data_IF_277307355533
#
_entry.id   IF_277307355533
#
_cell.length_a   1.000
_cell.length_b   1.000
_cell.length_c   1.000
_cell.angle_alpha   90.00
_cell.angle_beta   90.00
_cell.angle_gamma   90.00
#
_symmetry.space_group_name_H-M   'P 1'
#
loop_
_entity.id
_entity.type
_entity.pdbx_description
1 polymer ?
#
# COMPACT_ATOMS: atom_id res chain seq x y z
N UNK A 1 -4.50 -27.30 6.91
CA UNK A 1 -2.82 -26.59 6.39
C UNK A 1 -3.24 -25.55 5.39
N UNK A 2 -3.70 -24.14 5.60
CA UNK A 2 -4.33 -23.46 4.96
C UNK A 2 -2.87 -22.54 4.26
N UNK A 3 -3.38 -21.70 2.96
CA UNK A 3 -2.32 -20.47 2.94
C UNK A 3 -2.33 -19.64 3.73
N UNK A 4 -2.54 -19.34 5.65
CA UNK A 4 -2.54 -18.96 6.31
C UNK A 4 -1.08 -19.13 7.12
N UNK A 5 -0.77 -20.58 6.83
CA UNK A 5 0.30 -21.63 7.67
C UNK A 5 1.55 -21.25 7.09
N UNK A 6 1.39 -20.38 5.45
CA UNK A 6 2.74 -20.45 4.89
C UNK A 6 3.42 -18.95 4.95
N UNK A 7 2.81 -18.19 5.92
CA UNK A 7 2.88 -16.69 6.04
C UNK A 7 4.10 -17.02 7.12
N UNK A 8 5.30 -15.78 6.69
CA UNK A 8 6.05 -15.53 7.44
C UNK A 8 5.83 -14.41 8.47
N UNK A 9 4.96 -14.40 9.44
CA UNK A 9 4.58 -13.49 10.29
C UNK A 9 5.66 -12.52 10.91
N UNK A 10 7.27 -12.89 10.72
CA UNK A 10 8.26 -12.13 11.58
C UNK A 10 8.78 -11.21 10.47
N UNK A 11 8.31 -11.37 9.51
CA UNK A 11 8.83 -10.14 8.42
C UNK A 11 8.76 -9.05 8.70
N UNK A 12 10.17 -8.16 9.23
CA UNK A 12 9.96 -6.58 9.72
C UNK A 12 10.92 -6.04 8.97
N UNK A 13 10.41 -4.79 8.99
CA UNK A 13 11.68 -3.76 8.33
C UNK A 13 12.05 -2.55 9.26
N UNK A 14 13.54 -1.91 9.22
CA UNK A 14 13.88 -1.33 10.03
C UNK A 14 13.07 0.27 9.68
N UNK A 15 13.49 0.81 10.49
CA UNK A 15 13.09 2.24 10.20
C UNK A 15 13.37 2.99 9.24
N UNK A 16 14.65 2.54 8.52
CA UNK A 16 15.27 3.08 7.59
C UNK A 16 14.78 2.71 6.36
N UNK A 17 14.42 1.61 5.71
CA UNK A 17 13.59 0.45 5.08
C UNK A 17 12.86 0.87 4.71
N UNK A 18 11.39 0.71 5.83
CA UNK A 18 9.86 1.30 5.99
C UNK A 18 10.13 3.36 5.02
N UNK A 19 11.01 4.17 6.03
CA UNK A 19 10.78 4.92 5.43
C UNK A 19 11.20 5.87 3.87
N UNK A 20 12.36 4.59 3.21
CA UNK A 20 12.81 4.76 2.01
C UNK A 20 12.12 3.50 1.16
N UNK A 21 10.95 2.60 1.29
CA UNK A 21 10.09 1.60 0.88
C UNK A 21 9.05 2.77 0.79
N UNK A 22 8.71 3.51 1.49
CA UNK A 22 7.32 4.66 2.12
C UNK A 22 7.55 6.09 0.77
N UNK A 23 8.69 6.55 1.21
CA UNK A 23 8.39 7.45 -0.08
C UNK A 23 8.49 6.82 -1.73
N UNK A 24 9.05 5.84 -1.65
CA UNK A 24 8.91 5.30 -3.57
C UNK A 24 7.94 4.76 -3.38
N UNK A 25 6.82 4.00 -2.64
CA UNK A 25 5.40 3.77 -2.62
C UNK A 25 4.25 5.11 -2.75
N UNK A 26 4.68 5.62 -2.10
CA UNK A 26 4.31 7.22 -2.19
C UNK A 26 4.16 7.80 -3.78
N UNK A 27 5.15 7.92 -4.38
CA UNK A 27 5.43 8.32 -5.32
C UNK A 27 4.94 7.68 -6.55
N UNK A 28 5.06 6.10 -6.34
CA UNK A 28 4.54 5.61 -7.44
C UNK A 28 3.26 5.40 -7.87
N UNK A 29 2.04 5.55 -6.65
CA UNK A 29 0.30 5.56 -5.97
C UNK A 29 0.66 6.59 -6.69
N UNK A 30 1.18 8.00 -6.38
CA UNK A 30 0.30 8.99 -7.19
C UNK A 30 0.85 8.96 -8.35
N UNK A 31 1.70 9.02 -9.36
CA UNK A 31 1.81 8.75 -10.65
C UNK A 31 0.82 7.90 -11.18
N UNK A 32 0.27 6.83 -10.43
CA UNK A 32 -0.80 5.49 -10.73
C UNK A 32 -2.24 6.90 -10.41
N UNK A 33 -2.20 6.84 -9.60
CA UNK A 33 -3.46 7.82 -9.57
C UNK A 33 -3.66 8.78 -10.87
N UNK A 34 -2.76 9.53 -11.06
CA UNK A 34 -2.68 10.64 -12.03
C UNK A 34 -2.92 10.19 -12.95
N UNK A 35 -2.18 9.19 -13.94
CA UNK A 35 -2.81 7.98 -14.77
C UNK A 35 -4.40 8.45 -15.21
N UNK A 36 -4.58 7.44 -14.02
CA UNK A 36 -6.01 7.03 -13.74
C UNK A 36 -7.15 7.88 -13.93
N UNK A 37 -6.79 8.87 -12.97
CA UNK A 37 -7.44 9.98 -12.84
C UNK A 37 -7.66 10.88 -14.58
N UNK A 38 -6.65 10.75 -15.88
CA UNK A 38 -6.50 11.18 -16.78
C UNK A 38 -5.84 12.28 -17.21
N UNK A 39 -4.73 13.04 -16.00
CA UNK A 39 -4.35 14.04 -15.71
C UNK A 39 -2.86 14.03 -16.29
N UNK A 40 -2.37 12.93 -16.53
CA UNK A 40 -1.05 12.22 -17.23
C UNK A 40 -1.48 11.63 -18.11
N UNK A 41 0.25 11.18 -19.30
CA UNK A 41 -0.27 10.01 -20.15
C UNK A 41 -0.97 10.07 -21.24
N UNK A 42 -1.88 9.02 -21.72
CA UNK A 42 -2.91 9.69 -22.92
C UNK A 42 -3.39 10.19 -22.09
N UNK A 43 -3.98 11.04 -21.30
CA UNK A 43 -5.23 12.28 -20.69
C UNK A 43 -6.58 11.64 -20.88
N UNK A 44 -6.58 10.51 -20.55
CA UNK A 44 -8.10 9.66 -20.54
C UNK A 44 -8.82 8.96 -19.26
N UNK A 45 -9.40 9.07 -18.78
CA UNK A 45 -10.06 8.07 -17.44
C UNK A 45 -9.66 6.84 -17.71
N UNK A 46 -8.93 5.98 -16.49
CA UNK A 46 -8.55 4.61 -16.60
C UNK A 46 -9.50 3.58 -16.10
N UNK A 47 -9.24 2.81 -15.79
CA UNK A 47 -10.04 1.89 -14.82
C UNK A 47 -10.45 2.15 -13.60
N UNK A 48 -11.50 2.12 -13.28
CA UNK A 48 -12.27 2.25 -11.93
C UNK A 48 -11.26 1.22 -10.95
N UNK A 49 -10.85 1.59 -9.64
CA UNK A 49 -9.86 0.59 -8.65
C UNK A 49 -10.72 0.76 -7.37
N UNK A 50 -11.11 -0.18 -6.81
CA UNK A 50 -11.29 -0.36 -5.27
C UNK A 50 -10.64 -1.30 -4.66
N UNK A 51 -9.99 -0.56 -3.45
CA UNK A 51 -9.23 -1.50 -2.88
C UNK A 51 -10.29 -1.65 -1.41
N UNK A 52 -10.08 -2.97 -0.86
CA UNK A 52 -10.68 -3.35 0.58
C UNK A 52 -9.54 -3.88 1.51
N UNK A 53 -10.07 -3.78 2.36
CA UNK A 53 -8.92 -3.33 3.94
C UNK A 53 -9.79 -4.08 4.79
N UNK A 54 -9.10 -5.97 4.78
CA UNK A 54 -9.70 -6.26 5.82
C UNK A 54 -8.40 -7.03 6.66
N UNK A 55 -9.04 -7.22 8.05
CA UNK A 55 -8.12 -8.11 9.34
C UNK A 55 -8.69 -8.20 10.33
N UNK A 56 -7.63 -8.75 11.92
CA UNK A 56 -8.59 -8.83 12.87
C UNK A 56 -8.37 -7.39 13.68
N UNK A 57 -9.38 -7.84 14.76
CA UNK A 57 -9.89 -6.37 15.44
C UNK A 57 -8.44 -6.53 16.03
N UNK A 58 -7.31 -5.33 15.79
CA UNK A 58 -6.01 -4.67 16.44
C UNK A 58 -5.31 -4.93 15.03
N UNK A 59 -5.43 -5.47 14.21
CA UNK A 59 -4.06 -5.86 12.48
C UNK A 59 -3.84 -4.29 12.20
N UNK A 60 -5.21 -3.38 12.18
CA UNK A 60 -5.50 -2.32 11.22
C UNK A 60 -5.75 -0.87 12.43
N UNK A 61 -4.05 -0.81 12.75
CA UNK A 61 -4.00 0.60 13.10
C UNK A 61 -2.44 0.79 13.96
N UNK A 62 -1.59 1.20 13.12
CA UNK A 62 -0.27 1.45 14.24
C UNK A 62 -0.41 3.29 13.74
N UNK A 63 -1.44 3.89 14.76
CA UNK A 63 -1.10 5.46 15.05
C UNK A 63 0.01 5.09 15.74
N UNK A 64 1.51 5.63 15.84
CA UNK A 64 2.19 5.56 16.93
C UNK A 64 1.96 7.14 17.50
N UNK A 65 1.05 6.66 18.75
CA UNK A 65 1.13 8.37 19.61
C UNK A 65 2.91 8.34 20.12
N UNK A 66 3.36 9.02 19.66
CA UNK A 66 4.23 9.79 20.60
C UNK A 66 5.33 11.07 19.09
#
# INVERSE_FOLDING_TARGET
>A
MGRLDELDLTASLTRKEEARALDRAWERLAQLRLTLGGQIGERKLGPPTCVVFEGWPGDVAATRRR
#
